data_IF_769252543581
#
_entry.id   IF_769252543581
#
_cell.length_a   1.000
_cell.length_b   1.000
_cell.length_c   1.000
_cell.angle_alpha   90.00
_cell.angle_beta   90.00
_cell.angle_gamma   90.00
#
_symmetry.space_group_name_H-M   'P 1'
#
loop_
_entity.id
_entity.type
_entity.pdbx_description
1 polymer ?
#
# COMPACT_ATOMS: atom_id res chain seq x y z
N UNK A 1 -51.47 -16.42 60.49
CA UNK A 1 -51.45 -16.30 59.04
C UNK A 1 -50.24 -16.59 58.45
N UNK A 2 -49.73 -17.81 58.06
CA UNK A 2 -48.65 -17.92 56.90
C UNK A 2 -49.28 -17.15 55.61
N UNK A 3 -47.88 -16.32 55.07
CA UNK A 3 -48.14 -16.29 53.57
C UNK A 3 -46.66 -15.89 53.27
N UNK A 4 -45.72 -16.76 53.00
CA UNK A 4 -45.61 -17.47 51.55
C UNK A 4 -43.90 -16.89 51.45
N UNK A 5 -42.82 -17.60 51.77
CA UNK A 5 -42.03 -17.35 50.65
C UNK A 5 -41.77 -17.49 48.99
N UNK A 6 -40.98 -17.05 48.37
CA UNK A 6 -40.76 -17.07 46.81
C UNK A 6 -40.62 -16.12 46.03
N UNK A 7 -39.99 -15.57 45.39
CA UNK A 7 -39.39 -15.32 43.56
C UNK A 7 -37.84 -14.43 44.19
N UNK A 8 -36.86 -15.27 44.00
CA UNK A 8 -36.18 -15.43 42.94
C UNK A 8 -36.08 -14.72 41.57
N UNK A 9 -35.04 -13.85 41.60
CA UNK A 9 -34.46 -13.44 40.00
C UNK A 9 -33.39 -12.75 40.94
N UNK A 10 -32.45 -13.37 40.87
CA UNK A 10 -31.24 -13.24 40.97
C UNK A 10 -30.82 -13.39 39.01
N UNK A 11 -29.90 -12.73 38.74
CA UNK A 11 -29.00 -12.47 37.37
C UNK A 11 -29.22 -11.61 36.22
N UNK A 12 -28.14 -10.79 37.21
CA UNK A 12 -27.44 -10.00 35.40
C UNK A 12 -27.52 -8.73 35.47
N UNK A 13 -26.61 -7.84 35.67
CA UNK A 13 -26.47 -6.70 35.09
C UNK A 13 -25.76 -6.75 34.11
N UNK A 14 -26.19 -7.08 32.87
CA UNK A 14 -25.68 -7.40 31.46
C UNK A 14 -25.83 -5.73 30.65
N UNK A 15 -24.59 -5.11 31.70
CA UNK A 15 -24.07 -3.87 31.10
C UNK A 15 -23.99 -3.85 29.35
N UNK A 16 -24.92 -4.01 28.64
CA UNK A 16 -24.81 -4.18 26.79
C UNK A 16 -24.40 -2.57 26.58
N UNK A 17 -23.45 -3.12 26.76
CA UNK A 17 -21.71 -2.49 25.80
C UNK A 17 -22.52 -2.76 24.13
N UNK A 18 -23.43 -2.25 24.26
CA UNK A 18 -23.21 -1.62 22.71
C UNK A 18 -22.18 -0.86 22.26
N UNK A 19 -21.06 -1.65 21.70
CA UNK A 19 -19.42 -1.79 21.25
C UNK A 19 -20.51 -0.43 19.90
N UNK A 20 -19.91 0.48 20.33
CA UNK A 20 -19.57 1.44 19.34
C UNK A 20 -18.51 0.52 18.30
N UNK A 21 -18.84 -0.26 17.47
CA UNK A 21 -18.18 -1.01 16.37
C UNK A 21 -18.22 0.02 15.65
N UNK A 22 -16.98 1.50 16.03
CA UNK A 22 -16.58 2.21 15.36
C UNK A 22 -16.08 1.41 14.17
N UNK A 23 -16.66 1.51 13.08
CA UNK A 23 -16.10 1.04 11.82
C UNK A 23 -14.67 2.14 12.16
N UNK A 24 -13.86 1.23 12.04
CA UNK A 24 -12.03 1.77 12.41
C UNK A 24 -12.05 1.88 10.63
N UNK A 25 -12.37 2.45 10.29
CA UNK A 25 -11.45 2.87 8.85
C UNK A 25 -10.28 3.36 9.74
N UNK A 26 -9.48 2.97 9.19
CA UNK A 26 -7.85 3.55 9.57
C UNK A 26 -8.33 5.34 8.93
N UNK A 27 -7.81 5.93 10.22
CA UNK A 27 -8.16 7.12 10.15
C UNK A 27 -6.84 7.83 9.49
N UNK A 28 -6.62 8.20 8.02
CA UNK A 28 -5.46 8.77 7.08
C UNK A 28 -6.00 9.88 7.39
N UNK A 29 -4.47 10.41 7.24
CA UNK A 29 -4.74 12.43 7.65
C UNK A 29 -4.85 12.63 6.17
N UNK A 30 -6.44 13.25 6.03
CA UNK A 30 -7.15 14.00 4.93
C UNK A 30 -5.62 15.06 4.13
N UNK A 31 -5.05 15.80 4.88
CA UNK A 31 -4.06 16.86 4.68
C UNK A 31 -3.19 16.03 3.79
N UNK A 32 -2.85 15.08 4.20
CA UNK A 32 -1.80 14.02 3.28
C UNK A 32 -2.19 13.16 2.04
N UNK A 33 -3.47 12.70 2.34
CA UNK A 33 -4.13 12.25 1.33
C UNK A 33 -4.44 13.28 0.00
N UNK A 34 -5.36 14.67 0.48
CA UNK A 34 -5.24 15.49 -0.42
C UNK A 34 -3.99 15.98 -1.48
N UNK A 35 -2.55 15.65 -0.90
CA UNK A 35 -1.66 15.91 -1.52
C UNK A 35 -1.27 15.15 -2.30
N UNK A 36 -1.38 13.88 -1.90
CA UNK A 36 -0.59 13.01 -2.73
C UNK A 36 -1.47 12.30 -4.28
N UNK A 37 -2.86 12.53 -3.56
CA UNK A 37 -4.09 11.96 -4.54
C UNK A 37 -3.93 12.17 -5.79
N UNK A 38 -3.77 11.29 -7.18
CA UNK A 38 -3.81 11.30 -8.52
C UNK A 38 -2.71 12.26 -8.82
N UNK A 39 -1.38 12.13 -7.62
CA UNK A 39 0.36 12.71 -8.04
C UNK A 39 0.84 11.91 -7.95
N UNK A 40 2.53 12.07 -8.30
CA UNK A 40 3.56 11.20 -8.75
C UNK A 40 4.13 11.31 -7.60
N UNK A 41 4.27 10.47 -6.32
CA UNK A 41 5.44 11.11 -5.42
C UNK A 41 6.99 9.89 -5.29
N UNK A 42 7.84 11.04 -4.91
CA UNK A 42 9.01 10.05 -5.22
C UNK A 42 9.04 9.21 -3.60
N UNK A 43 9.11 7.95 -3.38
CA UNK A 43 9.30 6.93 -2.84
C UNK A 43 10.60 5.78 -2.47
N UNK A 44 10.69 5.43 -1.04
CA UNK A 44 11.93 4.85 -1.40
C UNK A 44 11.08 3.15 -1.18
N UNK A 45 11.77 2.28 -1.76
CA UNK A 45 11.73 0.88 -1.28
C UNK A 45 11.61 0.14 -0.39
N UNK A 46 10.30 0.35 0.29
CA UNK A 46 10.72 -0.15 1.60
C UNK A 46 10.68 -1.46 1.84
N UNK A 47 9.54 -2.04 1.01
CA UNK A 47 9.66 -4.04 0.92
C UNK A 47 9.83 -4.17 -0.69
N UNK A 48 11.07 -4.55 -1.22
CA UNK A 48 11.66 -4.76 -2.72
C UNK A 48 11.38 -6.15 -3.00
N UNK A 49 11.38 -6.60 -4.18
CA UNK A 49 10.98 -7.97 -4.92
C UNK A 49 11.65 -8.74 -4.53
N UNK A 50 10.80 -10.07 -4.93
CA UNK A 50 11.50 -11.34 -4.76
C UNK A 50 11.82 -11.89 -5.76
N UNK A 51 13.12 -12.68 -5.90
CA UNK A 51 13.30 -13.24 -7.51
C UNK A 51 12.63 -14.38 -7.73
N UNK A 52 11.99 -15.26 -6.72
CA UNK A 52 11.18 -16.58 -6.84
C UNK A 52 9.92 -16.48 -6.37
N UNK A 53 9.42 -15.76 -5.76
CA UNK A 53 8.12 -16.07 -5.51
C UNK A 53 7.15 -14.36 -5.20
N UNK A 54 6.52 -14.24 -5.48
CA UNK A 54 5.60 -13.02 -5.36
C UNK A 54 5.52 -12.49 -4.17
N UNK A 55 5.50 -10.96 -4.47
CA UNK A 55 5.89 -9.85 -2.60
C UNK A 55 4.02 -9.56 -2.78
N UNK A 56 3.46 -10.76 -1.72
CA UNK A 56 1.57 -10.39 -1.10
C UNK A 56 2.21 -10.12 0.46
N UNK A 57 1.32 -9.69 0.70
CA UNK A 57 0.94 -8.99 2.08
C UNK A 57 0.23 -10.15 2.45
N UNK A 58 0.16 -10.38 4.15
CA UNK A 58 -0.30 -12.00 5.10
C UNK A 58 -1.77 -11.72 4.33
N UNK A 59 -1.81 -13.14 3.48
CA UNK A 59 -3.22 -14.17 3.53
C UNK A 59 -4.79 -13.00 3.34
N UNK A 60 -4.98 -13.64 1.81
CA UNK A 60 -6.08 -13.32 0.63
C UNK A 60 -7.16 -13.10 1.82
N UNK A 61 -7.23 -13.67 2.97
CA UNK A 61 -8.44 -13.69 4.17
C UNK A 61 -8.37 -12.09 5.26
N UNK A 62 -7.34 -11.77 5.01
CA UNK A 62 -7.17 -10.53 6.30
C UNK A 62 -7.01 -9.23 5.42
N UNK A 63 -6.71 -9.49 4.54
CA UNK A 63 -6.71 -7.74 3.69
C UNK A 63 -8.32 -7.45 2.97
N UNK A 64 -9.21 -8.56 2.84
CA UNK A 64 -9.85 -8.56 1.86
C UNK A 64 -11.26 -7.52 2.19
N UNK A 65 -11.49 -7.07 3.34
CA UNK A 65 -12.04 -5.80 3.95
C UNK A 65 -12.24 -4.45 3.73
N UNK A 66 -10.27 -4.39 3.25
CA UNK A 66 -10.16 -2.97 3.21
C UNK A 66 -9.60 -2.61 1.77
N UNK A 67 -8.54 -3.85 1.09
CA UNK A 67 -8.41 -3.66 -0.05
C UNK A 67 -8.91 -5.00 -0.46
N UNK A 68 -9.22 -4.82 -2.13
CA UNK A 68 -9.65 -6.25 -2.83
C UNK A 68 -8.45 -6.73 -3.30
N UNK A 69 -8.12 -7.81 -2.69
CA UNK A 69 -6.89 -9.16 -3.33
C UNK A 69 -7.40 -9.96 -3.69
N UNK A 70 -7.41 -10.69 -4.97
CA UNK A 70 -7.70 -12.28 -5.34
C UNK A 70 -6.65 -12.94 -5.75
N UNK A 71 -6.58 -14.45 -6.42
CA UNK A 71 -5.39 -15.05 -6.69
C UNK A 71 -5.07 -14.08 -7.66
N UNK A 72 -5.60 -13.43 -8.62
CA UNK A 72 -5.19 -12.70 -10.05
C UNK A 72 -4.04 -11.93 -9.83
N UNK A 73 -3.76 -11.04 -8.56
CA UNK A 73 -3.17 -10.08 -8.04
C UNK A 73 -1.55 -10.60 -7.53
N UNK A 74 -2.04 -11.83 -7.04
CA UNK A 74 -0.51 -12.51 -6.78
C UNK A 74 0.44 -13.05 -7.81
N UNK A 75 0.00 -12.78 -8.89
CA UNK A 75 0.20 -13.19 -10.26
C UNK A 75 1.20 -12.13 -10.88
N UNK A 76 1.53 -11.16 -10.18
CA UNK A 76 1.99 -9.66 -10.83
C UNK A 76 3.25 -9.21 -9.57
N UNK A 77 3.88 -8.29 -10.31
CA UNK A 77 5.12 -7.35 -9.96
C UNK A 77 4.47 -6.69 -8.78
N UNK A 78 4.53 -7.16 -7.30
CA UNK A 78 4.63 -5.71 -6.49
C UNK A 78 6.03 -5.29 -5.79
N UNK A 79 5.29 -4.19 -4.82
CA UNK A 79 6.64 -3.65 -4.01
C UNK A 79 5.47 -2.84 -2.88
N UNK A 80 6.02 -2.76 -2.12
CA UNK A 80 5.94 -1.77 -0.64
C UNK A 80 6.69 -0.09 -0.50
N UNK A 81 6.62 0.42 -1.21
CA UNK A 81 6.87 1.82 -1.15
C UNK A 81 6.96 2.78 0.01
N UNK A 82 7.44 3.69 -0.08
CA UNK A 82 6.95 4.63 1.40
C UNK A 82 8.07 5.96 0.77
N UNK A 83 6.98 7.21 0.89
CA UNK A 83 7.93 8.27 1.61
C UNK A 83 7.53 8.98 2.61
N UNK A 84 8.43 9.69 3.04
CA UNK A 84 8.48 10.67 4.39
C UNK A 84 8.05 12.24 3.96
N UNK A 85 6.84 12.54 4.15
CA UNK A 85 6.48 13.66 3.30
C UNK A 85 7.48 15.06 4.22
N UNK A 86 7.32 16.48 3.86
CA UNK A 86 7.83 17.43 4.37
C UNK A 86 7.36 17.92 6.01
N UNK A 87 8.15 18.26 6.69
CA UNK A 87 8.11 18.77 7.99
C UNK A 87 6.87 19.47 8.71
N UNK A 88 5.74 20.11 7.71
CA UNK A 88 5.01 20.91 7.99
C UNK A 88 3.81 19.56 7.86
N UNK A 89 3.81 19.03 7.31
CA UNK A 89 2.79 17.80 7.23
C UNK A 89 2.43 16.39 8.00
N UNK A 90 3.62 16.12 8.75
CA UNK A 90 4.03 14.66 9.69
C UNK A 90 3.49 13.82 8.90
N UNK A 91 4.01 13.63 7.66
CA UNK A 91 2.96 12.45 6.81
C UNK A 91 4.04 11.20 6.33
N UNK A 92 3.50 9.97 6.53
CA UNK A 92 4.06 9.03 6.02
C UNK A 92 3.35 8.44 4.91
N UNK A 93 3.33 8.34 4.04
CA UNK A 93 2.94 7.63 2.61
C UNK A 93 3.34 6.34 2.79
N UNK A 94 2.72 5.08 2.63
CA UNK A 94 2.99 3.86 2.76
C UNK A 94 2.15 3.06 1.67
N UNK A 95 1.90 2.72 0.49
CA UNK A 95 1.14 1.94 -0.37
C UNK A 95 1.97 1.32 -1.36
N UNK A 96 1.19 -0.43 -1.45
CA UNK A 96 1.14 -1.14 -2.20
C UNK A 96 1.33 -0.67 -3.42
N UNK A 97 2.55 -0.72 -4.35
CA UNK A 97 2.35 -0.15 -5.90
C UNK A 97 2.46 -1.83 -6.53
N UNK A 98 1.95 -1.29 -7.93
CA UNK A 98 2.55 -2.36 -8.97
C UNK A 98 3.82 -2.32 -9.67
N UNK A 99 4.50 -3.09 -10.25
CA UNK A 99 6.06 -2.62 -11.12
C UNK A 99 5.77 -3.31 -12.16
N UNK A 100 5.66 -2.25 -13.27
CA UNK A 100 5.26 -2.36 -14.88
C UNK A 100 6.58 -3.48 -15.10
N UNK A 101 6.38 -3.83 -16.47
CA UNK A 101 7.46 -4.87 -17.14
C UNK A 101 8.52 -4.20 -17.49
N UNK A 102 8.60 -2.99 -17.78
CA UNK A 102 9.98 -2.12 -18.15
C UNK A 102 10.35 -1.19 -17.03
N UNK A 103 10.19 -1.71 -15.75
CA UNK A 103 11.30 -1.30 -14.57
C UNK A 103 11.55 -2.74 -13.86
N UNK A 104 13.13 -2.27 -14.02
CA UNK A 104 13.95 -3.02 -13.53
C UNK A 104 13.57 -4.24 -12.24
N UNK A 105 14.07 -4.95 -11.72
CA UNK A 105 13.77 -5.37 -10.57
C UNK A 105 14.57 -4.44 -9.51
N UNK A 106 13.52 -4.24 -8.24
CA UNK A 106 13.67 -3.15 -7.49
C UNK A 106 13.91 -4.11 -5.78
N UNK A 107 14.86 -3.37 -5.25
CA UNK A 107 15.16 -3.89 -4.17
C UNK A 107 15.20 -2.65 -2.95
N UNK A 108 15.23 -2.90 -1.71
CA UNK A 108 14.90 -2.12 -0.61
C UNK A 108 15.67 -1.22 -0.92
N UNK A 109 15.41 -0.03 -0.87
CA UNK A 109 16.13 0.98 -0.43
C UNK A 109 16.26 1.95 -1.57
N UNK A 110 15.87 1.10 -3.43
CA UNK A 110 16.03 1.80 -4.40
C UNK A 110 14.90 2.99 -4.53
N UNK A 111 15.10 3.76 -5.02
CA UNK A 111 14.06 4.82 -5.18
C UNK A 111 13.43 5.07 -6.28
N UNK A 112 12.05 5.20 -6.18
CA UNK A 112 11.28 4.88 -7.16
C UNK A 112 10.09 6.31 -7.69
N UNK A 113 9.74 6.67 -8.52
CA UNK A 113 8.75 7.94 -8.63
C UNK A 113 7.27 6.88 -8.78
N UNK A 114 6.25 7.26 -7.99
CA UNK A 114 4.74 6.02 -7.52
C UNK A 114 3.88 7.12 -8.07
N UNK A 115 2.86 6.96 -9.32
CA UNK A 115 1.73 7.32 -9.21
C UNK A 115 0.81 6.92 -8.50
N UNK A 116 -0.28 7.57 -7.70
CA UNK A 116 -0.98 7.45 -6.49
C UNK A 116 -2.42 7.98 -7.20
N UNK A 117 -3.18 6.84 -7.28
CA UNK A 117 -4.76 7.04 -7.85
C UNK A 117 -5.63 7.30 -6.52
N UNK A 118 -6.57 7.78 -6.02
CA UNK A 118 -7.19 7.60 -5.22
C UNK A 118 -7.68 6.36 -4.65
N UNK A 119 -7.38 6.44 -3.27
CA UNK A 119 -7.85 5.45 -1.98
C UNK A 119 -8.84 4.43 -2.62
N UNK A 120 -9.83 5.15 -2.69
CA UNK A 120 -11.26 4.83 -2.51
C UNK A 120 -11.72 3.78 -3.92
N UNK A 121 -10.29 4.19 -5.01
CA UNK A 121 -10.48 3.41 -6.29
C UNK A 121 -9.44 2.19 -5.85
N UNK A 122 -9.14 1.78 -5.09
CA UNK A 122 -8.18 0.62 -4.87
C UNK A 122 -8.44 -0.68 -5.09
N UNK A 123 -8.51 -1.03 -6.46
CA UNK A 123 -8.62 -2.75 -6.29
C UNK A 123 -7.54 -3.21 -6.62
N UNK A 124 -6.88 -4.42 -5.79
CA UNK A 124 -5.84 -4.91 -6.67
C UNK A 124 -5.94 -6.33 -7.03
N UNK A 125 -7.01 -7.13 -6.44
CA UNK A 125 -7.39 -7.98 -7.92
C UNK A 125 -7.86 -7.44 -9.60
N UNK A 126 -8.50 -6.34 -9.66
CA UNK A 126 -8.26 -5.78 -10.49
C UNK A 126 -7.40 -4.40 -11.77
N UNK A 127 -5.74 -4.63 -10.24
CA UNK A 127 -4.98 -4.03 -10.80
C UNK A 127 -4.85 -2.40 -11.21
N UNK A 128 -6.20 -2.30 -9.81
CA UNK A 128 -6.38 -0.65 -9.69
C UNK A 128 -5.34 -0.11 -8.20
N UNK A 129 -4.61 -0.05 -8.75
CA UNK A 129 -3.13 0.42 -7.62
C UNK A 129 -3.12 1.59 -7.58
N UNK A 130 -1.71 1.72 -7.03
CA UNK A 130 -0.14 3.20 -7.22
C UNK A 130 0.52 1.63 -8.39
N UNK A 131 0.99 2.94 -8.97
CA UNK A 131 1.65 2.16 -10.47
C UNK A 131 3.35 2.83 -9.96
N UNK A 132 4.29 1.91 -10.09
CA UNK A 132 5.67 2.43 -9.87
C UNK A 132 5.65 2.60 -11.62
N UNK A 133 6.14 4.22 -12.03
CA UNK A 133 6.14 4.72 -13.02
C UNK A 133 7.50 4.92 -13.08
N UNK A 134 8.45 4.89 -12.50
CA UNK A 134 9.93 5.19 -13.12
C UNK A 134 10.97 4.96 -11.82
N UNK A 135 11.77 4.22 -12.22
CA UNK A 135 13.24 3.48 -11.36
C UNK A 135 14.01 4.59 -11.26
N UNK A 136 14.48 5.52 -10.27
CA UNK A 136 15.18 6.87 -10.32
C UNK A 136 16.44 6.33 -9.58
N UNK A 137 16.95 5.95 -8.40
CA UNK A 137 18.39 5.56 -8.27
C UNK A 137 18.29 4.17 -7.86
N UNK A 138 19.13 3.52 -7.85
CA UNK A 138 19.90 2.76 -7.01
C UNK A 138 19.60 2.79 -5.18
N UNK A 139 19.56 1.69 -4.59
CA UNK A 139 20.07 1.96 -3.18
C UNK A 139 21.45 2.33 -3.07
N UNK A 140 22.29 1.69 -3.73
CA UNK A 140 23.87 1.37 -3.61
C UNK A 140 24.41 3.10 -4.55
N UNK A 141 23.26 3.53 -5.18
CA UNK A 141 23.83 4.94 -5.47
C UNK A 141 23.65 6.02 -4.81
N UNK A 142 24.76 6.59 -3.99
CA UNK A 142 24.43 7.48 -3.19
C UNK A 142 24.68 8.75 -3.42
N UNK A 143 25.10 9.17 -4.62
CA UNK A 143 25.26 10.30 -5.62
C UNK A 143 24.02 10.86 -5.90
N UNK A 144 23.45 9.59 -6.39
CA UNK A 144 21.79 9.87 -7.09
C UNK A 144 20.99 10.00 -5.64
N UNK A 145 21.40 9.55 -4.66
CA UNK A 145 20.00 9.56 -3.66
C UNK A 145 20.08 10.80 -2.99
N UNK A 146 21.50 11.52 -2.93
CA UNK A 146 21.39 12.32 -2.32
C UNK A 146 21.26 13.76 -3.26
N UNK A 147 21.44 14.05 -4.54
CA UNK A 147 21.03 14.90 -5.50
C UNK A 147 19.59 15.01 -5.55
N UNK A 148 18.74 13.97 -5.70
CA UNK A 148 17.41 13.73 -5.51
C UNK A 148 16.88 14.43 -4.18
N UNK A 149 17.44 14.13 -3.27
CA UNK A 149 17.18 14.51 -2.11
C UNK A 149 17.01 16.29 -2.06
N UNK A 150 18.28 16.35 -2.50
CA UNK A 150 18.10 17.75 -3.02
C UNK A 150 17.41 18.21 -3.38
N UNK A 151 17.08 17.90 -5.15
CA UNK A 151 16.28 18.69 -5.11
C UNK A 151 15.06 18.76 -5.32
N UNK A 152 14.43 17.97 -4.57
CA UNK A 152 13.39 17.81 -3.39
C UNK A 152 13.28 19.08 -2.26
N UNK A 153 13.94 19.71 -1.62
CA UNK A 153 14.00 20.66 -0.54
C UNK A 153 14.60 19.62 0.76
N UNK A 154 15.28 18.31 0.58
CA UNK A 154 15.96 17.33 1.67
C UNK A 154 14.53 16.20 1.66
N UNK A 155 13.56 16.09 1.15
CA UNK A 155 12.64 15.16 1.45
C UNK A 155 12.07 14.41 0.09
N UNK A 156 11.61 13.20 0.42
CA UNK A 156 10.56 12.49 -0.60
C UNK A 156 9.59 13.30 -0.63
N UNK A 157 8.64 13.76 -1.82
CA UNK A 157 8.09 14.21 -1.54
C UNK A 157 6.76 14.02 -3.15
N UNK A 158 5.73 15.14 -3.43
CA UNK A 158 5.41 15.30 -4.82
C UNK A 158 6.05 15.63 -5.84
N UNK A 159 6.61 14.87 -6.65
CA UNK A 159 7.53 15.21 -7.69
C UNK A 159 6.80 15.71 -9.31
N UNK A 160 5.80 15.40 -9.56
CA UNK A 160 4.53 15.65 -10.26
C UNK A 160 3.18 15.66 -10.11
N UNK A 161 2.45 16.84 -10.25
CA UNK A 161 0.91 16.49 -10.04
C UNK A 161 0.41 16.20 -11.40
N UNK A 162 -1.04 15.61 -10.78
CA UNK A 162 -1.77 15.12 -12.14
C UNK A 162 -1.36 13.44 -12.58
N UNK A 163 -2.29 13.01 -13.47
CA UNK A 163 -2.09 11.67 -13.54
C UNK A 163 -0.89 11.41 -14.49
N UNK A 164 0.03 10.82 -14.86
CA UNK A 164 0.79 10.24 -16.10
C UNK A 164 0.35 9.80 -17.31
N UNK A 165 0.85 9.66 -17.94
CA UNK A 165 0.30 8.90 -19.56
C UNK A 165 0.88 7.07 -19.13
N UNK A 166 0.03 6.34 -18.82
CA UNK A 166 0.16 4.90 -18.37
C UNK A 166 0.16 4.14 -19.65
N UNK A 167 0.04 4.92 -20.51
CA UNK A 167 -0.74 4.02 -21.77
C UNK A 167 0.53 2.56 -22.41
N UNK A 168 1.61 3.04 -22.30
CA UNK A 168 2.93 2.32 -22.55
C UNK A 168 3.32 1.12 -21.83
N UNK A 169 2.76 1.60 -20.10
CA UNK A 169 3.15 0.37 -19.30
C UNK A 169 2.36 -0.36 -19.60
N UNK A 170 2.97 -2.17 -19.28
CA UNK A 170 2.97 -3.06 -19.27
C UNK A 170 3.08 -4.09 -18.03
N UNK A 171 2.00 -4.94 -18.05
CA UNK A 171 1.70 -5.31 -16.90
C UNK A 171 1.50 -7.25 -17.32
N UNK A 172 2.64 -8.03 -17.12
CA UNK A 172 2.53 -9.29 -17.17
C UNK A 172 2.60 -10.23 -16.51
N UNK A 173 1.93 -11.67 -15.96
CA UNK A 173 2.15 -12.16 -15.15
C UNK A 173 3.34 -12.69 -15.03
N UNK A 174 3.53 -12.84 -13.94
CA UNK A 174 5.27 -13.03 -13.49
C UNK A 174 5.59 -14.37 -12.74
N UNK A 175 4.33 -14.94 -12.03
CA UNK A 175 3.89 -15.72 -10.89
C UNK A 175 2.53 -16.92 -11.67
N UNK A 176 3.07 -17.76 -11.05
CA UNK A 176 1.90 -18.67 -11.09
C UNK A 176 0.48 -18.41 -9.79
N UNK A 177 -0.80 -18.94 -9.45
CA UNK A 177 -1.75 -18.68 -8.90
C UNK A 177 -1.12 -19.12 -7.53
N UNK A 178 0.38 -19.97 -6.89
CA UNK A 178 0.59 -20.06 -5.30
C UNK A 178 1.98 -18.80 -5.45
N UNK A 179 2.30 -17.58 -6.12
CA UNK A 179 2.81 -16.79 -6.59
C UNK A 179 4.26 -17.48 -6.46
N UNK A 180 4.45 -18.75 -7.05
CA UNK A 180 5.54 -19.01 -7.13
C UNK A 180 5.94 -18.07 -8.87
N UNK A 181 7.48 -18.09 -9.00
CA UNK A 181 7.77 -17.27 -10.64
C UNK A 181 7.32 -18.60 -11.33
N UNK A 182 7.03 -17.99 -12.87
CA UNK A 182 6.91 -19.06 -13.97
C UNK A 182 8.05 -18.83 -15.05
N UNK A 183 8.97 -17.40 -14.77
CA UNK A 183 10.16 -17.67 -15.83
C UNK A 183 11.30 -17.20 -14.34
N UNK A 184 12.31 -17.83 -14.20
CA UNK A 184 13.48 -17.40 -13.58
C UNK A 184 13.90 -16.01 -14.08
N UNK A 185 14.34 -15.27 -13.21
CA UNK A 185 15.46 -13.42 -13.49
C UNK A 185 16.48 -13.80 -14.30
N UNK A 186 16.55 -13.31 -15.20
CA UNK A 186 17.37 -13.15 -16.02
C UNK A 186 19.17 -12.16 -15.45
#
# INVERSE_FOLDING_TARGET
>A
MKKTLKNLFLVSATISSLSLQGCTTPHRNEGISNLIMNNVVRMYVNWGEYPDKAWSPASYNVAANYYHWNENSIQYRWIWPQANLRRDLYGVVNEMAMVPDEIPFLRHGDLVDVYLPPFETYNYGEMRAPIVIRFVCSADDDACQDKSKKELGGKNEVVSKGKPDLSGFTFTKKFDKTGKRLVPLR
#
